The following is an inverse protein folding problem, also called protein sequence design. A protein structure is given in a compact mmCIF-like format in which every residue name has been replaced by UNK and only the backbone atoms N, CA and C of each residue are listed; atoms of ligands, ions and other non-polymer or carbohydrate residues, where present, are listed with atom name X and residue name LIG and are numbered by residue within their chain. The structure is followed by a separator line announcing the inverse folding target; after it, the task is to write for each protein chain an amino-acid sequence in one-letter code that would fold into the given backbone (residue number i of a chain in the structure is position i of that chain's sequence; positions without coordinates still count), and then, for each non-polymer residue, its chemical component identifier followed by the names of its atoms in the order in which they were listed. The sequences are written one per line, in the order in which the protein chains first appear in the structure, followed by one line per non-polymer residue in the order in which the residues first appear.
data_IF_444920994699
#
_entry.id   IF_444920994699
#
_cell.length_a   1.000
_cell.length_b   1.000
_cell.length_c   1.000
_cell.angle_alpha   90.00
_cell.angle_beta   90.00
_cell.angle_gamma   90.00
#
_symmetry.space_group_name_H-M   'P 1'
#
loop_
_entity.id
_entity.type
_entity.pdbx_description
1 polymer ?
#
# COMPACT_ATOMS: atom_id res chain seq x y z
N UNK A 1 35.56 -4.42 29.22
CA UNK A 1 34.84 -4.08 27.96
C UNK A 1 33.33 -4.37 28.24
N UNK A 2 32.70 -3.49 28.57
CA UNK A 2 31.38 -3.49 28.75
C UNK A 2 30.56 -3.64 27.65
N UNK A 3 29.99 -4.98 26.88
CA UNK A 3 29.23 -4.79 25.74
C UNK A 3 27.86 -4.67 26.22
N UNK A 4 27.32 -3.11 25.97
CA UNK A 4 26.25 -2.85 25.97
C UNK A 4 24.89 -3.63 24.83
N UNK A 5 24.35 -4.29 25.51
CA UNK A 5 23.11 -4.91 24.95
C UNK A 5 21.99 -3.55 24.25
N UNK A 6 22.57 -3.00 23.14
CA UNK A 6 21.16 -2.22 22.51
C UNK A 6 20.22 -3.16 22.12
N UNK A 7 19.15 -2.68 23.11
CA UNK A 7 17.57 -3.44 22.88
C UNK A 7 17.54 -2.96 21.43
N UNK A 8 17.12 -4.38 20.71
CA UNK A 8 16.63 -4.59 19.19
C UNK A 8 15.36 -3.24 19.50
N UNK A 9 15.37 -2.37 18.75
CA UNK A 9 14.16 -1.37 18.60
C UNK A 9 13.15 -2.11 17.94
N UNK A 10 11.90 -2.44 18.96
CA UNK A 10 10.59 -2.94 18.22
C UNK A 10 10.16 -2.12 16.65
N UNK A 11 10.07 -3.15 16.06
CA UNK A 11 9.45 -1.63 15.15
C UNK A 11 8.23 -1.35 15.05
N UNK A 12 7.85 0.16 14.77
CA UNK A 12 6.96 0.68 15.04
C UNK A 12 5.60 0.03 13.81
N UNK A 13 4.18 1.02 14.34
CA UNK A 13 3.36 0.18 13.87
C UNK A 13 2.44 1.04 12.61
N UNK A 14 2.33 0.67 11.77
CA UNK A 14 1.41 1.45 11.05
C UNK A 14 0.29 0.25 10.10
N UNK A 15 -1.00 1.29 10.95
CA UNK A 15 -2.25 0.24 10.15
C UNK A 15 -3.17 1.39 8.79
N UNK A 16 -3.27 1.03 8.14
CA UNK A 16 -3.85 1.28 6.61
C UNK A 16 -5.11 0.55 6.73
N UNK A 17 -6.49 1.08 6.42
CA UNK A 17 -7.89 0.53 5.57
C UNK A 17 -8.12 1.05 4.70
N UNK A 18 -8.35 0.20 3.59
CA UNK A 18 -8.83 0.86 2.25
C UNK A 18 -10.21 1.50 2.73
N UNK A 19 -10.54 1.83 1.67
CA UNK A 19 -12.31 1.73 1.64
C UNK A 19 -12.92 1.24 0.72
N UNK A 20 -13.80 0.69 1.02
CA UNK A 20 -14.92 -0.31 -0.25
C UNK A 20 -14.87 0.10 -1.42
N UNK A 21 -15.00 1.09 -1.71
CA UNK A 21 -14.55 2.05 -3.15
C UNK A 21 -13.08 1.75 -3.44
N UNK A 22 -12.45 1.74 -3.16
CA UNK A 22 -10.76 1.59 -3.51
C UNK A 22 -10.06 2.93 -3.49
N UNK A 23 -10.88 4.22 -3.26
CA UNK A 23 -10.52 5.39 -3.88
C UNK A 23 -9.96 6.08 -2.67
N UNK A 24 -9.90 5.88 -1.89
CA UNK A 24 -9.07 6.37 -0.25
C UNK A 24 -8.94 5.66 0.88
N UNK A 25 -8.23 5.58 2.09
CA UNK A 25 -7.44 4.73 2.64
C UNK A 25 -7.62 6.03 4.54
N UNK A 26 -7.77 5.20 5.11
CA UNK A 26 -7.42 5.66 6.53
C UNK A 26 -5.88 5.51 7.53
N UNK A 27 -5.14 5.99 7.33
CA UNK A 27 -3.99 5.75 7.97
C UNK A 27 -3.84 5.83 9.90
N UNK A 28 -3.04 4.84 10.40
CA UNK A 28 -2.96 5.19 11.83
C UNK A 28 -1.67 4.74 11.91
N UNK A 29 -0.60 5.77 12.13
CA UNK A 29 1.05 5.65 11.53
C UNK A 29 1.46 6.10 13.23
N UNK A 30 2.12 5.30 14.09
CA UNK A 30 2.77 5.05 15.11
C UNK A 30 3.78 6.29 14.81
N UNK A 31 4.50 6.94 15.65
CA UNK A 31 5.85 7.99 15.50
C UNK A 31 6.32 8.20 17.02
N UNK A 32 7.52 7.78 17.08
CA UNK A 32 8.49 7.77 18.02
C UNK A 32 9.29 8.65 17.75
N UNK A 33 9.72 10.12 19.56
CA UNK A 33 10.32 10.08 19.43
C UNK A 33 10.49 11.46 18.25
N UNK A 34 9.79 12.07 17.50
CA UNK A 34 9.62 13.14 16.72
C UNK A 34 8.79 14.31 17.00
N UNK A 35 9.08 15.27 16.70
CA UNK A 35 8.39 16.63 16.50
C UNK A 35 7.75 17.20 15.05
N UNK A 36 7.83 16.36 14.19
CA UNK A 36 7.03 16.54 12.57
C UNK A 36 6.78 14.98 11.91
N UNK A 37 5.91 15.03 11.42
CA UNK A 37 5.52 13.91 10.64
C UNK A 37 5.16 14.56 8.77
N UNK A 38 5.46 14.49 8.05
CA UNK A 38 5.00 14.96 6.77
C UNK A 38 4.16 13.63 5.69
N UNK A 39 3.53 14.14 4.57
CA UNK A 39 2.39 13.41 4.17
C UNK A 39 2.97 13.46 2.75
N UNK A 40 3.61 12.17 2.75
CA UNK A 40 4.43 11.58 1.14
C UNK A 40 4.09 10.48 0.84
N UNK A 41 3.90 10.36 -0.33
CA UNK A 41 4.00 9.08 -1.07
C UNK A 41 5.50 8.94 -1.67
N UNK A 42 6.05 7.51 -1.70
CA UNK A 42 6.96 7.78 -2.82
C UNK A 42 6.78 7.45 -4.70
N UNK A 43 7.40 8.19 -5.16
CA UNK A 43 7.85 8.27 -6.75
C UNK A 43 8.14 7.21 -7.21
N UNK A 44 7.98 7.26 -8.63
CA UNK A 44 8.59 6.22 -9.84
C UNK A 44 9.55 6.17 -9.66
N UNK A 45 10.52 7.39 -9.27
CA UNK A 45 11.92 7.27 -9.30
C UNK A 45 12.11 7.10 -7.16
N UNK A 46 11.54 6.93 -6.47
CA UNK A 46 11.91 7.00 -5.42
C UNK A 46 11.68 8.51 -4.48
N UNK A 47 11.23 9.10 -4.87
CA UNK A 47 11.27 10.43 -4.37
C UNK A 47 9.78 10.70 -3.58
N UNK A 48 9.93 11.81 -3.45
CA UNK A 48 8.58 12.22 -1.90
C UNK A 48 7.85 12.67 -3.19
N UNK A 49 6.30 12.28 -2.86
CA UNK A 49 5.05 12.96 -3.64
C UNK A 49 4.13 13.19 -2.82
N UNK A 50 4.01 14.24 -2.42
CA UNK A 50 3.28 15.01 -1.76
C UNK A 50 1.63 14.58 -1.85
N UNK A 51 0.89 13.96 -1.03
CA UNK A 51 -0.40 13.63 -0.81
C UNK A 51 -1.17 14.75 -0.33
N UNK A 52 -2.16 15.17 -0.73
CA UNK A 52 -3.72 15.60 0.10
C UNK A 52 -3.84 15.12 1.27
N UNK A 53 -4.23 14.86 2.32
CA UNK A 53 -4.61 14.53 3.35
C UNK A 53 -6.02 15.46 4.39
N UNK A 54 -7.13 14.17 4.16
CA UNK A 54 -8.19 15.02 5.13
C UNK A 54 -8.31 14.39 6.86
N UNK A 55 -8.65 14.67 7.70
CA UNK A 55 -8.95 14.38 8.92
C UNK A 55 -8.06 13.88 9.79
N UNK A 56 -7.00 14.97 9.48
CA UNK A 56 -5.22 14.53 10.70
C UNK A 56 -6.08 14.59 12.11
N UNK A 57 -5.72 13.87 12.57
CA UNK A 57 -5.39 13.57 14.00
C UNK A 57 -4.44 13.32 14.59
N UNK A 58 -3.94 13.66 15.96
CA UNK A 58 -2.94 13.32 16.46
C UNK A 58 -3.34 13.00 17.83
N UNK A 59 -2.73 12.36 18.61
CA UNK A 59 -2.75 10.75 19.49
C UNK A 59 -2.30 10.26 20.54
N UNK A 60 -2.27 9.94 21.19
CA UNK A 60 -1.39 9.72 22.33
C UNK A 60 -0.86 10.53 23.84
N UNK A 61 0.15 10.34 24.67
CA UNK A 61 0.02 11.08 26.07
C UNK A 61 -0.29 12.35 25.92
N UNK A 62 -1.20 13.20 25.42
CA UNK A 62 -1.36 14.32 25.20
C UNK A 62 -3.15 14.43 25.90
N UNK A 63 -3.59 15.65 26.19
CA UNK A 63 -4.91 16.28 26.21
C UNK A 63 -5.19 17.52 26.36
N UNK A 64 -5.60 17.82 25.27
CA UNK A 64 -5.56 17.81 23.95
C UNK A 64 -4.08 17.71 23.29
N UNK A 65 -4.16 16.99 22.47
CA UNK A 65 -2.83 16.62 21.63
C UNK A 65 -2.94 17.94 20.15
N UNK A 66 -2.18 18.95 20.58
CA UNK A 66 -2.35 19.69 19.52
C UNK A 66 -1.34 19.72 18.31
N UNK A 67 -1.08 20.56 17.02
CA UNK A 67 -0.18 20.57 16.37
C UNK A 67 -0.57 21.50 15.30
N UNK A 68 0.90 21.68 14.54
CA UNK A 68 0.58 23.00 13.40
C UNK A 68 0.67 22.51 12.39
N UNK A 69 -0.15 22.74 11.46
CA UNK A 69 0.44 22.90 9.90
C UNK A 69 1.85 23.66 9.66
N UNK A 70 2.34 22.37 8.63
CA UNK A 70 3.59 23.44 8.39
C UNK A 70 3.63 22.63 6.65
N UNK A 71 3.47 23.88 5.65
CA UNK A 71 3.40 23.93 4.43
C UNK A 71 4.32 24.52 3.84
N UNK A 72 5.71 24.38 3.27
CA UNK A 72 6.44 24.77 2.38
C UNK A 72 6.27 24.62 0.94
N UNK A 73 6.84 25.79 -0.05
CA UNK A 73 6.52 25.92 -1.41
C UNK A 73 7.39 24.00 -1.85
N UNK A 74 6.68 23.49 -2.84
CA UNK A 74 7.69 22.39 -3.26
C UNK A 74 8.40 21.00 -2.73
N UNK A 75 7.29 20.95 -1.01
CA UNK A 75 7.35 19.91 -0.21
C UNK A 75 6.37 19.47 -0.27
N UNK A 76 6.03 18.41 0.29
CA UNK A 76 4.85 17.61 0.77
C UNK A 76 4.50 18.48 1.89
N UNK A 77 3.06 18.58 2.47
CA UNK A 77 2.50 18.79 3.83
C UNK A 77 2.62 17.71 5.31
N UNK A 78 3.05 19.15 5.82
CA UNK A 78 3.55 18.15 7.19
C UNK A 78 2.74 18.58 8.86
N UNK A 79 3.00 18.20 9.40
CA UNK A 79 2.41 18.81 11.03
C UNK A 79 3.34 18.92 11.98
N UNK A 80 3.94 19.75 12.63
CA UNK A 80 4.69 19.67 13.58
C UNK A 80 3.99 19.62 14.90
N UNK A 81 4.82 18.97 15.73
CA UNK A 81 3.93 18.80 17.36
C UNK A 81 5.27 18.80 18.58
N UNK A 82 5.08 18.76 19.40
CA UNK A 82 5.89 18.66 20.78
C UNK A 82 6.67 17.15 20.50
N UNK A 83 8.07 17.04 20.56
CA UNK A 83 9.08 16.21 20.57
C UNK A 83 8.23 15.21 21.42
N UNK A 84 7.83 13.54 21.11
CA UNK A 84 7.24 12.77 21.71
C UNK A 84 6.60 11.31 21.02
N UNK A 85 6.21 10.79 21.90
CA UNK A 85 5.75 9.65 20.99
C UNK A 85 4.31 9.55 20.88
N UNK A 86 4.03 9.20 19.84
CA UNK A 86 2.15 9.63 19.15
C UNK A 86 1.94 8.77 17.94
N UNK A 87 0.45 8.82 17.86
CA UNK A 87 0.15 8.37 16.89
C UNK A 87 -0.87 8.83 15.86
N UNK A 88 -0.06 9.02 14.44
CA UNK A 88 -1.03 10.23 13.74
C UNK A 88 -2.22 9.21 13.00
N UNK A 89 -3.06 9.53 12.76
CA UNK A 89 -3.97 9.43 11.79
C UNK A 89 -4.78 10.18 11.34
N UNK A 90 -5.02 9.90 9.57
CA UNK A 90 -4.99 10.43 8.83
C UNK A 90 -5.94 10.10 7.21
N UNK A 91 -7.09 10.32 6.39
CA UNK A 91 -7.32 10.17 5.94
C UNK A 91 -6.53 10.36 4.03
N UNK A 92 -6.49 9.61 3.31
CA UNK A 92 -5.70 10.31 2.25
C UNK A 92 -6.19 9.55 1.21
N UNK A 93 -6.35 10.22 -0.64
CA UNK A 93 -6.64 9.25 -2.03
C UNK A 93 -5.81 8.53 -2.03
N UNK A 94 -6.42 7.50 -2.34
CA UNK A 94 -5.70 6.36 -3.17
C UNK A 94 -5.50 6.90 -4.97
N UNK A 95 -4.45 6.65 -5.68
CA UNK A 95 -4.45 6.42 -6.96
C UNK A 95 -3.85 5.26 -7.71
N UNK A 96 -4.65 4.86 -8.99
CA UNK A 96 -4.36 3.60 -9.21
C UNK A 96 -4.65 2.28 -8.53
N UNK A 97 -5.15 2.70 -7.79
CA UNK A 97 -5.28 1.28 -6.84
C UNK A 97 -4.23 1.19 -6.41
N UNK A 98 -3.16 1.87 -6.28
CA UNK A 98 -1.87 1.23 -5.46
C UNK A 98 -1.44 2.69 -4.11
N UNK A 99 -1.35 1.53 -3.02
CA UNK A 99 -0.65 2.27 -1.49
C UNK A 99 0.44 1.85 -1.55
N UNK A 100 1.58 2.78 -1.71
CA UNK A 100 3.16 2.76 -1.03
C UNK A 100 3.49 3.59 -0.35
N UNK A 101 4.28 3.22 0.47
CA UNK A 101 4.85 4.12 1.65
C UNK A 101 6.55 3.52 1.78
N UNK A 102 7.74 4.95 2.07
CA UNK A 102 8.58 4.07 2.48
C UNK A 102 9.03 4.89 3.91
N UNK A 103 9.45 4.40 4.95
CA UNK A 103 9.31 4.36 5.99
C UNK A 103 10.81 4.80 6.50
N UNK A 104 11.82 5.86 7.24
CA UNK A 104 12.84 6.39 7.62
C UNK A 104 13.46 4.99 8.53
N UNK A 105 12.73 4.05 9.53
CA UNK A 105 13.29 2.87 10.39
C UNK A 105 11.74 2.32 10.43
N UNK A 106 12.24 0.79 10.82
CA UNK A 106 11.39 -0.40 10.03
C UNK A 106 10.04 -0.47 10.16
N UNK A 107 9.02 -0.56 10.48
CA UNK A 107 7.63 -0.83 10.59
C UNK A 107 6.96 -2.18 10.42
N UNK A 108 6.22 -2.52 11.24
CA UNK A 108 5.02 -3.64 11.28
C UNK A 108 4.13 -2.72 10.82
N UNK A 109 4.02 -3.22 9.24
CA UNK A 109 2.74 -2.50 8.66
C UNK A 109 1.71 -3.91 8.46
N UNK A 110 0.48 -3.41 8.78
CA UNK A 110 -0.96 -4.00 8.14
C UNK A 110 -1.68 -3.13 7.60
N UNK A 111 -2.51 -4.07 6.24
CA UNK A 111 -3.23 -3.33 5.09
C UNK A 111 -4.72 -4.35 5.44
N UNK A 112 -5.42 -3.75 5.97
CA UNK A 112 -7.21 -4.08 5.81
C UNK A 112 -6.96 -3.77 4.41
N UNK A 113 -8.09 -4.72 3.42
CA UNK A 113 -8.48 -4.62 2.53
C UNK A 113 -9.93 -5.28 2.30
N UNK A 114 -11.42 -4.41 2.09
CA UNK A 114 -12.45 -4.96 2.23
C UNK A 114 -12.93 -5.76 1.01
N UNK A 115 -14.15 -6.42 1.07
CA UNK A 115 -14.25 -8.09 0.55
C UNK A 115 -14.82 -7.53 -1.17
N UNK A 116 -14.91 -6.08 -1.58
CA UNK A 116 -15.16 -5.69 -2.79
C UNK A 116 -13.32 -5.44 -3.33
N UNK A 117 -12.28 -5.43 -2.87
CA UNK A 117 -10.76 -5.48 -3.62
C UNK A 117 -10.75 -6.99 -3.36
N UNK A 118 -9.67 -7.15 -3.81
CA UNK A 118 -8.51 -8.52 -4.53
C UNK A 118 -7.11 -8.10 -4.84
N UNK A 119 -6.14 -8.83 -4.40
CA UNK A 119 -4.95 -8.95 -4.67
C UNK A 119 -4.58 -10.81 -4.82
N UNK A 120 -5.12 -11.37 -4.97
CA UNK A 120 -4.93 -12.70 -5.23
C UNK A 120 -4.29 -13.43 -7.21
N UNK A 121 -4.95 -12.56 -7.64
CA UNK A 121 -4.20 -12.48 -9.17
C UNK A 121 -2.89 -12.07 -9.23
N UNK A 122 -2.05 -12.89 -9.96
CA UNK A 122 -0.12 -12.36 -10.09
C UNK A 122 -0.16 -11.56 -11.38
N UNK A 123 -1.29 -11.34 -11.93
CA UNK A 123 -1.63 -10.40 -13.40
C UNK A 123 -2.34 -9.17 -12.91
N UNK A 124 -3.16 -8.92 -11.83
CA UNK A 124 -3.53 -7.50 -11.84
C UNK A 124 -3.24 -7.04 -10.33
N UNK A 125 -2.16 -7.61 -9.63
CA UNK A 125 -1.81 -7.16 -8.46
C UNK A 125 -0.10 -7.28 -8.40
N UNK A 126 0.19 -6.27 -7.55
CA UNK A 126 1.65 -6.11 -7.18
C UNK A 126 1.71 -5.82 -5.12
N UNK A 127 2.40 -7.30 -4.93
CA UNK A 127 2.76 -7.19 -3.63
C UNK A 127 3.89 -7.35 -3.00
N UNK A 128 4.65 -6.42 -2.80
CA UNK A 128 6.19 -6.57 -1.89
C UNK A 128 6.59 -7.47 -1.02
N UNK A 129 7.47 -8.68 -1.76
CA UNK A 129 7.69 -9.68 -1.15
C UNK A 129 7.67 -9.92 0.76
N UNK A 130 7.26 -10.97 1.41
CA UNK A 130 7.56 -10.51 2.42
C UNK A 130 6.04 -10.30 2.80
N UNK A 131 4.86 -10.02 2.97
CA UNK A 131 3.73 -10.15 3.30
C UNK A 131 3.10 -11.42 3.37
N UNK A 132 2.48 -11.41 4.50
CA UNK A 132 1.44 -12.24 5.22
C UNK A 132 -0.05 -12.21 4.59
N UNK A 133 0.00 -12.73 3.58
CA UNK A 133 -1.88 -12.51 3.21
C UNK A 133 -2.79 -13.70 3.41
N UNK A 134 -3.38 -12.94 4.73
CA UNK A 134 -4.80 -13.57 5.34
C UNK A 134 -6.15 -13.19 4.64
N UNK A 135 -7.03 -14.09 4.41
CA UNK A 135 -8.47 -13.94 4.42
C UNK A 135 -9.51 -14.25 5.22
N UNK A 136 -10.23 -13.59 6.01
CA UNK A 136 -10.80 -13.52 6.77
C UNK A 136 -12.35 -14.16 6.59
N UNK A 137 -13.41 -14.92 7.70
CA UNK A 137 -14.24 -15.21 6.94
C UNK A 137 -15.43 -13.87 6.74
N UNK A 138 -15.63 -13.13 6.93
CA UNK A 138 -16.30 -11.80 6.78
C UNK A 138 -15.66 -11.46 5.08
N UNK A 139 -15.10 -12.18 4.29
CA UNK A 139 -14.35 -12.40 2.94
C UNK A 139 -13.20 -10.73 3.27
N UNK A 140 -12.97 -10.28 3.95
CA UNK A 140 -11.77 -9.15 4.27
C UNK A 140 -10.52 -9.82 4.25
N UNK A 141 -9.43 -9.32 3.14
CA UNK A 141 -8.20 -9.80 3.20
C UNK A 141 -7.23 -8.86 4.04
N UNK A 142 -6.54 -9.26 5.08
CA UNK A 142 -5.49 -8.79 6.07
C UNK A 142 -4.20 -9.28 5.40
N UNK A 143 -3.31 -8.04 4.69
CA UNK A 143 -1.61 -8.03 4.34
C UNK A 143 -1.27 -7.12 5.69
N UNK A 144 -0.11 -8.52 6.24
CA UNK A 144 0.71 -7.92 6.86
C UNK A 144 2.07 -8.26 6.82
N UNK A 145 3.18 -7.00 7.31
CA UNK A 145 4.60 -7.09 7.06
C UNK A 145 5.28 -6.85 7.97
N UNK A 146 6.26 -7.53 8.40
CA UNK A 146 7.00 -7.54 9.77
C UNK A 146 8.05 -6.82 9.70
N UNK A 147 8.73 -5.90 10.35
CA UNK A 147 10.03 -5.11 9.97
C UNK A 147 10.23 -4.66 8.25
N UNK A 148 9.41 -3.70 7.58
CA UNK A 148 9.44 -3.62 6.92
C UNK A 148 10.10 -1.74 6.38
N UNK A 149 10.87 -1.26 5.51
CA UNK A 149 10.85 0.22 5.27
C UNK A 149 10.48 0.22 4.24
N UNK A 150 9.96 -0.28 3.31
CA UNK A 150 9.04 0.02 1.74
C UNK A 150 8.14 -1.18 1.63
N UNK A 151 6.59 -0.58 1.50
CA UNK A 151 5.59 -1.84 0.70
C UNK A 151 5.25 -1.26 -0.41
N UNK A 152 4.64 -1.69 -1.44
CA UNK A 152 3.73 -1.81 -2.43
C UNK A 152 3.10 -2.27 -2.37
N UNK A 153 1.39 -2.17 -2.85
CA UNK A 153 0.41 -2.90 -3.09
C UNK A 153 -0.43 -2.82 -3.42
N UNK A 154 -0.65 -2.91 -4.64
CA UNK A 154 -1.76 -3.37 -6.32
C UNK A 154 -2.42 -4.05 -5.46
N UNK A 155 -4.12 -3.26 -5.94
CA UNK A 155 -5.47 -3.89 -5.38
C UNK A 155 -6.09 -3.79 -6.75
N UNK A 156 -7.12 -4.58 -7.50
CA UNK A 156 -8.77 -4.61 -8.38
C UNK A 156 -8.98 -4.58 -7.39
N UNK A 157 -10.07 -4.31 -8.32
CA UNK A 157 -11.58 -4.60 -8.28
C UNK A 157 -12.02 -5.90 -9.30
N UNK A 158 -13.10 -6.70 -8.92
CA UNK A 158 -13.92 -7.88 -9.28
C UNK A 158 -13.82 -7.51 -11.31
N UNK A 159 -14.14 -6.56 -11.11
CA UNK A 159 -14.72 -6.19 -13.14
C UNK A 159 -13.43 -6.00 -13.55
N UNK A 160 -12.35 -5.32 -13.27
CA UNK A 160 -10.84 -5.85 -14.04
C UNK A 160 -10.15 -7.16 -14.31
N UNK A 161 -10.82 -7.94 -13.22
CA UNK A 161 -10.51 -9.25 -13.56
C UNK A 161 -11.50 -10.08 -14.64
N UNK A 162 -12.74 -9.56 -14.49
CA UNK A 162 -13.48 -10.04 -15.37
C UNK A 162 -12.95 -9.23 -17.01
N UNK A 163 -12.72 -8.48 -17.03
CA UNK A 163 -11.95 -7.43 -18.48
C UNK A 163 -10.33 -8.48 -19.00
N UNK A 164 -10.30 -8.99 -17.83
CA UNK A 164 -8.75 -9.58 -18.23
C UNK A 164 -9.20 -11.33 -19.08
N UNK A 165 -10.37 -11.76 -18.26
CA UNK A 165 -10.62 -13.03 -19.37
C UNK A 165 -11.19 -12.81 -19.84
N UNK A 166 -11.92 -11.74 -20.46
CA UNK A 166 -12.74 -11.50 -21.69
C UNK A 166 -11.20 -11.13 -22.56
N UNK A 167 -10.53 -10.10 -22.13
CA UNK A 167 -9.57 -9.81 -23.62
C UNK A 167 -8.46 -11.49 -23.61
N UNK A 168 -8.20 -12.42 -22.53
CA UNK A 168 -7.80 -13.50 -22.82
C UNK A 168 -8.16 -14.95 -23.53
N UNK A 169 -9.63 -14.33 -23.54
CA UNK A 169 -10.37 -15.68 -24.46
C UNK A 169 -10.77 -14.89 -25.74
N UNK A 170 -10.75 -13.85 -25.54
CA UNK A 170 -10.33 -13.14 -27.22
C UNK A 170 -9.07 -13.13 -28.17
N UNK A 171 -8.15 -13.45 -27.44
CA UNK A 171 -6.44 -13.88 -27.84
C UNK A 171 -6.30 -15.31 -28.12
N UNK A 172 -6.98 -15.83 -27.29
CA UNK A 172 -6.96 -17.41 -27.68
C UNK A 172 -7.64 -17.61 -28.58
N UNK A 173 -8.87 -17.07 -29.04
CA UNK A 173 -9.39 -17.70 -30.03
C UNK A 173 -9.01 -17.34 -31.33
N UNK A 174 -7.95 -15.95 -31.24
CA UNK A 174 -7.46 -15.47 -32.78
C UNK A 174 -6.25 -16.53 -32.69
N UNK A 175 -5.85 -16.36 -31.94
CA UNK A 175 -4.22 -17.81 -32.00
C UNK A 175 -4.83 -18.77 -33.06
N UNK A 176 -6.09 -19.54 -32.18
CA UNK A 176 -6.39 -20.40 -32.98
C UNK A 176 -6.71 -19.99 -34.43
N UNK A 177 -7.58 -19.16 -34.77
CA UNK A 177 -7.49 -19.11 -36.06
C UNK A 177 -6.61 -19.08 -36.89
N UNK A 178 -5.43 -18.51 -36.33
CA UNK A 178 -3.96 -18.13 -36.68
C UNK A 178 -3.11 -19.47 -37.08
N UNK A 179 -3.17 -19.98 -36.05
CA UNK A 179 -1.96 -20.64 -36.20
C UNK A 179 -2.95 -22.50 -36.60
N UNK A 180 -3.97 -22.81 -36.31
CA UNK A 180 -4.51 -24.07 -36.61
C UNK A 180 -4.25 -24.23 -38.32
N UNK A 181 -4.80 -23.52 -39.25
CA UNK A 181 -4.29 -23.33 -40.59
C UNK A 181 -2.95 -23.35 -40.88
N UNK A 182 -2.29 -22.99 -40.34
CA UNK A 182 -0.66 -22.90 -40.37
C UNK A 182 -0.28 -24.23 -39.82
N UNK A 183 -0.01 -24.83 -38.87
CA UNK A 183 0.12 -26.37 -38.60
C UNK A 183 -0.56 -27.47 -39.33
N UNK A 184 -2.14 -27.14 -40.03
CA UNK A 184 -2.47 -28.22 -40.76
C UNK A 184 -1.72 -27.83 -42.38
N UNK A 185 -1.24 -26.93 -42.66
CA UNK A 185 -0.25 -26.69 -44.10
C UNK A 185 1.06 -27.66 -43.44
N UNK A 186 1.75 -27.12 -42.76
CA UNK A 186 2.76 -27.42 -42.13
C UNK A 186 2.79 -28.91 -41.66
N UNK A 187 1.81 -29.81 -41.61
CA UNK A 187 1.86 -31.10 -41.53
C UNK A 187 1.66 -31.69 -42.94
N UNK A 188 0.87 -31.06 -43.84
CA UNK A 188 0.93 -31.82 -45.27
C UNK A 188 2.08 -31.78 -46.11
N UNK A 189 3.36 -31.06 -45.91
CA UNK A 189 4.45 -30.45 -46.33
C UNK A 189 5.37 -31.70 -45.78
N UNK A 190 5.60 -32.56 -44.91
CA UNK A 190 6.01 -33.58 -44.37
C UNK A 190 4.97 -35.14 -45.04
#
# INVERSE_FOLDING_TARGET
MLLALIPAAGALSADYRIFPNGTAYTASVEVVNADRYEFADVGFLGEDVAITVDNVNLSGNCSPCTFNWSRMWGRPSAITFLRGNYTVSYTAPLKDNTLQRAYDTPYNVSVNLPEELDVRNPLLTSINPGANVTRFADNTTLLQWNKIRTFELRFYDPWREQLLYLFGNFWIVIAIILLLPFFLIMKRSE
#
